data_IF_059925600561
#
_entry.id   IF_059925600561
#
_cell.length_a   1.000
_cell.length_b   1.000
_cell.length_c   1.000
_cell.angle_alpha   90.00
_cell.angle_beta   90.00
_cell.angle_gamma   90.00
#
_symmetry.space_group_name_H-M   'P 1'
#
loop_
_entity.id
_entity.type
_entity.pdbx_description
1 polymer ?
#
# COMPACT_ATOMS: atom_id res chain seq x y z
N UNK A 1 33.52 12.61 34.94
CA UNK A 1 33.27 12.78 33.54
C UNK A 1 32.21 11.79 33.44
N UNK A 2 30.82 12.54 32.91
CA UNK A 2 29.61 11.61 33.40
C UNK A 2 29.84 11.60 31.34
N UNK A 3 29.68 10.25 31.11
CA UNK A 3 29.31 10.53 29.43
C UNK A 3 27.55 10.65 29.33
N UNK A 4 27.07 11.03 28.18
CA UNK A 4 25.93 11.46 28.23
C UNK A 4 25.88 9.55 27.61
N UNK A 5 24.47 9.38 28.30
CA UNK A 5 23.84 7.77 27.65
C UNK A 5 23.03 8.56 26.25
N UNK A 6 23.29 8.19 25.43
CA UNK A 6 22.56 8.45 24.32
C UNK A 6 21.52 7.33 24.53
N UNK A 7 20.02 8.07 25.05
CA UNK A 7 19.07 7.20 25.04
C UNK A 7 18.04 7.38 23.17
N UNK A 8 18.96 6.40 22.33
CA UNK A 8 18.42 6.47 21.41
C UNK A 8 16.37 5.76 21.74
N UNK A 9 16.05 6.42 21.57
CA UNK A 9 14.43 5.92 21.67
C UNK A 9 13.88 5.80 20.14
N UNK A 10 14.49 4.40 19.62
CA UNK A 10 13.90 4.36 18.50
C UNK A 10 12.58 4.53 18.26
N UNK A 11 12.56 6.13 17.73
CA UNK A 11 11.13 7.05 17.47
C UNK A 11 10.64 6.60 16.07
N UNK A 12 9.29 5.73 16.17
CA UNK A 12 8.72 5.80 14.90
C UNK A 12 7.96 7.38 14.50
N UNK A 13 8.83 7.55 13.51
CA UNK A 13 7.58 8.61 12.62
C UNK A 13 6.38 8.02 11.91
N UNK A 14 5.10 8.85 12.38
CA UNK A 14 4.16 8.74 11.44
C UNK A 14 3.56 10.04 10.37
N UNK A 15 3.04 9.39 9.35
CA UNK A 15 3.35 10.44 8.32
C UNK A 15 1.83 10.51 7.31
N UNK A 16 1.41 11.35 6.55
CA UNK A 16 0.40 10.91 5.80
C UNK A 16 0.66 10.37 4.16
N UNK A 17 0.16 9.68 3.85
CA UNK A 17 0.35 9.42 2.44
C UNK A 17 -1.21 9.65 1.43
N UNK A 18 -1.19 9.59 0.24
CA UNK A 18 -2.05 10.08 -0.81
C UNK A 18 -2.37 8.44 -1.14
N UNK A 19 -3.47 7.83 -1.18
CA UNK A 19 -3.98 6.80 -1.81
C UNK A 19 -4.85 7.22 -3.52
N UNK A 20 -4.21 6.77 -4.30
CA UNK A 20 -4.85 6.86 -5.27
C UNK A 20 -5.63 5.79 -6.14
N UNK A 21 -6.73 5.58 -6.43
CA UNK A 21 -7.46 4.50 -6.37
C UNK A 21 -8.59 4.97 -7.82
N UNK A 22 -8.65 3.79 -8.52
CA UNK A 22 -9.94 4.03 -9.83
C UNK A 22 -11.43 4.55 -8.71
N UNK A 23 -12.20 5.52 -9.63
CA UNK A 23 -13.37 5.86 -8.54
C UNK A 23 -14.32 4.54 -9.10
N UNK A 24 -14.35 3.95 -10.34
CA UNK A 24 -15.42 2.44 -10.11
C UNK A 24 -14.60 1.16 -10.49
N UNK A 25 -14.69 0.41 -10.01
CA UNK A 25 -14.13 -1.16 -10.01
C UNK A 25 -14.99 -1.90 -10.38
N UNK A 26 -15.03 -2.10 -11.72
CA UNK A 26 -16.00 -3.70 -12.46
C UNK A 26 -15.37 -4.88 -11.97
N UNK A 27 -16.16 -5.52 -11.49
CA UNK A 27 -15.91 -6.83 -10.58
C UNK A 27 -17.36 -7.95 -11.25
N UNK A 28 -16.75 -9.20 -11.55
CA UNK A 28 -18.04 -10.01 -11.96
C UNK A 28 -18.37 -11.15 -10.44
N UNK A 29 -19.28 -10.95 -10.42
CA UNK A 29 -19.95 -12.11 -8.88
C UNK A 29 -19.25 -13.03 -8.82
N UNK A 30 -18.40 -13.65 -7.71
CA UNK A 30 -17.66 -15.02 -7.39
C UNK A 30 -16.28 -15.06 -8.44
N UNK A 31 -15.89 -13.56 -8.69
CA UNK A 31 -14.44 -13.49 -9.23
C UNK A 31 -13.67 -12.43 -8.18
N UNK A 32 -12.13 -12.60 -8.61
CA UNK A 32 -11.31 -12.01 -8.00
C UNK A 32 -10.96 -10.88 -8.46
N UNK A 33 -10.58 -9.91 -8.14
CA UNK A 33 -10.13 -8.33 -8.50
C UNK A 33 -8.95 -8.15 -8.14
N UNK A 34 -8.50 -8.09 -8.95
CA UNK A 34 -6.74 -7.62 -8.53
C UNK A 34 -6.72 -5.82 -8.29
N UNK A 35 -6.40 -5.76 -6.80
CA UNK A 35 -5.95 -4.16 -6.48
C UNK A 35 -4.93 -4.06 -7.20
N UNK A 36 -5.18 -2.97 -8.17
CA UNK A 36 -4.74 -2.20 -8.55
C UNK A 36 -4.46 -0.69 -8.67
N UNK A 37 -3.61 -0.05 -7.37
CA UNK A 37 -3.59 1.26 -7.17
C UNK A 37 -2.29 1.72 -7.19
N UNK A 38 -2.05 3.53 -6.23
CA UNK A 38 -0.54 4.29 -6.43
C UNK A 38 -0.98 4.35 -4.82
N UNK A 39 0.60 4.73 -4.62
CA UNK A 39 0.28 5.33 -3.25
C UNK A 39 1.05 7.05 -3.38
N UNK A 40 0.90 7.53 -2.96
CA UNK A 40 1.25 9.15 -3.28
C UNK A 40 2.13 9.07 -2.05
N UNK A 41 3.40 9.72 -1.88
CA UNK A 41 4.25 10.16 -0.67
C UNK A 41 5.00 11.40 -1.15
N UNK A 42 4.40 12.04 0.33
CA UNK A 42 5.52 13.41 0.28
C UNK A 42 6.72 13.33 1.36
N UNK A 43 7.89 14.07 1.22
CA UNK A 43 8.74 13.46 1.76
C UNK A 43 9.34 14.97 1.96
N UNK A 44 9.14 15.81 3.08
CA UNK A 44 9.81 17.19 3.37
C UNK A 44 10.74 17.07 4.76
N UNK A 45 11.26 15.72 5.24
CA UNK A 45 12.48 15.49 5.88
C UNK A 45 13.93 16.25 5.32
N UNK A 46 14.73 16.20 6.32
CA UNK A 46 15.69 16.68 5.78
C UNK A 46 16.87 15.22 5.43
N UNK A 47 16.75 14.35 6.03
CA UNK A 47 17.15 12.51 5.00
C UNK A 47 16.53 12.18 4.38
N UNK A 48 16.94 11.17 3.48
CA UNK A 48 16.31 10.75 2.14
C UNK A 48 15.54 9.96 3.11
N UNK A 49 14.00 9.48 2.30
CA UNK A 49 13.28 8.00 2.68
C UNK A 49 13.65 6.90 1.68
N UNK A 50 13.95 5.90 2.29
CA UNK A 50 14.25 5.00 1.99
C UNK A 50 12.96 3.68 1.70
N UNK A 51 12.66 2.94 0.88
CA UNK A 51 11.49 2.39 0.40
C UNK A 51 12.33 0.75 -0.29
N UNK A 52 12.06 0.16 0.75
CA UNK A 52 12.53 -1.26 0.48
C UNK A 52 11.12 -2.02 -0.20
N UNK A 53 11.75 -2.34 -2.23
CA UNK A 53 10.56 -2.97 -3.07
C UNK A 53 10.60 -4.45 -3.01
N UNK A 54 9.57 -4.90 -3.68
CA UNK A 54 9.96 -6.88 -4.18
C UNK A 54 10.90 -6.82 -4.53
N UNK A 55 11.58 -8.27 -4.22
CA UNK A 55 12.86 -8.58 -4.96
C UNK A 55 12.89 -9.93 -4.93
N UNK A 56 13.21 -10.56 -6.22
CA UNK A 56 13.38 -12.11 -6.01
C UNK A 56 14.55 -12.40 -6.42
N UNK A 57 15.08 -12.53 -4.56
CA UNK A 57 16.20 -13.17 -4.68
C UNK A 57 16.67 -14.52 -5.56
N UNK A 58 17.60 -14.32 -5.76
CA UNK A 58 18.07 -15.71 -6.57
C UNK A 58 17.88 -16.96 -5.87
N UNK A 59 17.77 -16.89 -4.35
CA UNK A 59 17.65 -17.89 -3.39
C UNK A 59 15.94 -17.98 -3.29
N UNK A 60 15.25 -17.27 -3.56
CA UNK A 60 13.87 -17.77 -4.13
C UNK A 60 13.41 -17.35 -2.55
N UNK A 61 13.52 -16.21 -2.15
CA UNK A 61 12.84 -16.19 -0.41
C UNK A 61 13.30 -14.23 0.24
N UNK A 62 12.59 -13.44 -0.56
CA UNK A 62 12.55 -12.49 0.15
C UNK A 62 11.37 -11.54 -0.11
N UNK A 63 10.04 -12.04 0.09
CA UNK A 63 8.62 -10.82 -0.12
C UNK A 63 9.15 -9.91 0.59
N UNK A 64 9.29 -8.57 0.25
CA UNK A 64 9.10 -7.34 0.66
C UNK A 64 7.69 -6.97 1.09
N UNK A 65 6.85 -7.34 1.87
CA UNK A 65 5.31 -6.79 2.10
C UNK A 65 5.80 -5.27 2.90
N UNK A 66 5.24 -4.56 2.53
CA UNK A 66 5.37 -3.03 2.32
C UNK A 66 4.52 -2.30 3.40
N UNK A 67 3.41 -3.04 3.33
CA UNK A 67 2.39 -3.34 4.47
C UNK A 67 0.66 -3.58 3.93
N UNK A 68 0.08 -2.90 4.79
CA UNK A 68 -1.30 -3.64 4.87
C UNK A 68 -2.45 -2.68 3.94
N UNK A 69 -3.75 -3.14 3.25
CA UNK A 69 -4.68 -3.01 2.86
C UNK A 69 -5.75 -3.37 3.22
N UNK A 70 -6.36 -2.30 4.03
CA UNK A 70 -8.04 -3.01 4.63
C UNK A 70 -9.26 -1.64 3.42
N UNK A 71 -9.96 -3.22 3.48
CA UNK A 71 -11.26 -2.51 2.28
C UNK A 71 -12.39 -2.53 3.28
N UNK A 72 -13.61 -1.85 3.22
CA UNK A 72 -14.71 -1.38 4.26
C UNK A 72 -15.88 -1.65 3.65
N UNK A 73 -17.10 -1.61 3.42
CA UNK A 73 -17.97 -1.46 2.68
C UNK A 73 -18.94 -0.30 3.30
N UNK A 74 -19.54 0.32 2.72
CA UNK A 74 -20.80 1.58 2.69
C UNK A 74 -21.34 1.96 4.53
N UNK A 75 -20.85 0.51 5.51
CA UNK A 75 -21.28 0.68 6.53
C UNK A 75 -20.11 0.66 7.66
N UNK A 76 -18.96 0.66 6.80
CA UNK A 76 -17.60 0.55 7.84
C UNK A 76 -17.42 -0.85 8.28
N UNK A 77 -17.93 -2.07 7.49
CA UNK A 77 -17.73 -3.52 7.67
C UNK A 77 -16.37 -3.62 6.89
N UNK A 78 -15.12 -4.32 7.77
CA UNK A 78 -13.88 -4.83 7.00
C UNK A 78 -14.25 -5.74 6.32
N UNK A 79 -13.85 -6.16 4.81
CA UNK A 79 -14.02 -7.35 3.74
C UNK A 79 -13.36 -8.24 4.73
N UNK A 80 -13.44 -9.04 5.97
CA UNK A 80 -12.96 -10.42 6.10
C UNK A 80 -11.47 -10.44 6.39
N UNK A 81 -10.48 -9.40 5.26
CA UNK A 81 -9.17 -9.74 4.99
C UNK A 81 -8.83 -8.54 5.35
N UNK A 82 -7.23 -8.79 5.81
CA UNK A 82 -6.42 -7.20 5.80
C UNK A 82 -5.05 -7.89 3.99
N UNK A 83 -5.19 -7.18 3.30
CA UNK A 83 -4.81 -7.63 2.13
C UNK A 83 -3.19 -6.94 2.36
N UNK A 84 -2.15 -7.71 2.39
CA UNK A 84 -0.31 -7.45 2.04
C UNK A 84 -0.44 -6.65 0.67
N UNK A 85 0.02 -5.60 1.02
CA UNK A 85 0.78 -4.87 -0.55
C UNK A 85 2.49 -4.90 -0.57
N UNK A 86 3.10 -4.86 -1.72
CA UNK A 86 3.81 -4.82 -2.42
C UNK A 86 4.38 -3.76 -3.39
N UNK A 87 5.44 -3.01 -3.50
CA UNK A 87 5.43 -2.47 -4.68
C UNK A 87 6.22 -3.48 -5.88
N UNK A 88 6.11 -3.42 -7.05
CA UNK A 88 6.39 -4.22 -7.99
C UNK A 88 8.13 -4.13 -7.66
N UNK A 89 9.12 -5.01 -8.40
CA UNK A 89 9.68 -5.09 -8.41
C UNK A 89 11.25 -3.70 -9.06
N UNK A 90 11.73 -3.13 -8.71
CA UNK A 90 12.77 -2.71 -9.09
C UNK A 90 14.32 -2.91 -9.71
N UNK A 91 15.11 -2.26 -10.09
CA UNK A 91 16.49 -3.01 -10.33
C UNK A 91 17.25 -2.92 -9.36
N UNK A 92 17.34 -1.75 -8.37
CA UNK A 92 18.24 -1.04 -7.48
C UNK A 92 17.09 -2.18 -5.79
N UNK A 93 16.23 -2.42 -5.95
CA UNK A 93 15.65 -3.16 -4.96
C UNK A 93 15.33 -2.33 -3.79
N UNK A 94 15.60 -0.42 -3.73
CA UNK A 94 14.61 0.34 -2.85
C UNK A 94 14.25 1.30 -4.12
N UNK A 95 13.87 1.77 -3.23
CA UNK A 95 12.98 3.38 -4.14
C UNK A 95 13.43 4.31 -2.89
N UNK A 96 14.37 5.56 -3.16
CA UNK A 96 15.20 6.61 -2.68
C UNK A 96 14.21 7.48 -2.77
N UNK A 97 13.51 8.42 -1.93
CA UNK A 97 12.47 9.51 -1.72
C UNK A 97 13.25 10.66 -1.50
N UNK A 98 13.67 11.81 -1.99
CA UNK A 98 14.72 12.63 -1.48
C UNK A 98 13.66 13.56 -0.85
N UNK A 99 14.39 15.07 -0.01
CA UNK A 99 13.86 16.05 0.57
C UNK A 99 13.12 16.91 -0.49
N UNK A 100 11.80 16.95 0.02
CA UNK A 100 11.23 18.07 -1.19
C UNK A 100 10.38 17.56 -2.01
N UNK A 101 10.64 15.97 -2.53
CA UNK A 101 10.30 15.03 -3.21
C UNK A 101 8.13 14.65 -3.04
N UNK A 102 7.80 13.99 -3.87
CA UNK A 102 6.48 13.91 -4.03
C UNK A 102 6.72 12.87 -5.55
N UNK A 103 6.59 11.62 -4.63
CA UNK A 103 6.70 10.43 -5.55
C UNK A 103 5.36 9.34 -5.46
N UNK A 104 5.09 9.09 -6.69
CA UNK A 104 3.94 7.85 -6.57
C UNK A 104 4.58 6.40 -7.02
N UNK A 105 3.94 5.74 -6.22
CA UNK A 105 4.37 4.67 -6.35
C UNK A 105 3.38 3.42 -6.34
N UNK A 106 3.13 2.65 -7.61
CA UNK A 106 2.34 1.35 -7.70
C UNK A 106 2.54 0.11 -6.80
N UNK A 107 1.15 -0.23 -6.55
CA UNK A 107 1.22 -1.28 -5.52
C UNK A 107 0.82 -2.54 -6.63
N UNK A 108 0.97 -3.70 -5.58
CA UNK A 108 0.29 -4.72 -5.73
C UNK A 108 -0.52 -5.62 -4.55
N UNK A 109 -1.38 -6.21 -4.42
CA UNK A 109 -2.03 -7.31 -3.00
C UNK A 109 -0.86 -8.21 -3.40
N UNK A 110 -0.60 -8.97 -2.48
CA UNK A 110 0.15 -10.36 -2.73
C UNK A 110 -0.62 -11.69 -2.60
N UNK A 111 -1.60 -11.25 -1.13
CA UNK A 111 -2.34 -12.14 -0.90
C UNK A 111 -3.63 -12.56 -1.28
N UNK A 112 -3.60 -11.99 -2.47
CA UNK A 112 -4.42 -12.33 -3.81
C UNK A 112 -5.75 -11.46 -4.22
N UNK A 113 -6.73 -11.45 -4.26
CA UNK A 113 -7.47 -10.84 -5.09
C UNK A 113 -8.83 -10.10 -4.13
N UNK A 114 -9.55 -9.35 -4.09
CA UNK A 114 -10.22 -8.62 -3.13
C UNK A 114 -11.43 -9.35 -3.85
N UNK A 115 -12.12 -9.92 -3.64
CA UNK A 115 -14.06 -10.65 -3.57
C UNK A 115 -15.05 -9.40 -2.92
N UNK A 116 -15.46 -9.01 -4.44
CA UNK A 116 -16.82 -7.89 -3.49
C UNK A 116 -18.14 -8.88 -3.52
N UNK A 117 -18.28 -8.81 -2.51
CA UNK A 117 -19.83 -9.51 -2.27
C UNK A 117 -21.29 -8.98 -2.85
N UNK A 118 -20.99 -7.92 -3.12
CA UNK A 118 -22.21 -6.90 -3.62
C UNK A 118 -21.43 -5.81 -4.18
N UNK A 119 -22.44 -5.13 -5.31
CA UNK A 119 -22.46 -3.55 -6.18
C UNK A 119 -22.82 -2.74 -4.71
N UNK A 120 -21.58 -1.58 -4.87
CA UNK A 120 -22.07 -0.88 -4.04
C UNK A 120 -21.07 0.37 -3.66
N UNK A 121 -20.76 0.73 -2.59
CA UNK A 121 -19.64 1.90 -2.73
C UNK A 121 -18.58 1.66 -1.26
N UNK A 122 -17.80 1.72 -1.21
CA UNK A 122 -16.57 0.95 -0.67
C UNK A 122 -15.43 1.91 -0.33
N UNK A 123 -14.86 1.98 0.96
CA UNK A 123 -13.30 2.75 1.06
C UNK A 123 -12.28 1.96 1.73
N UNK A 124 -11.14 2.09 1.28
CA UNK A 124 -9.87 1.68 1.58
C UNK A 124 -8.90 2.93 2.12
N UNK A 125 -8.39 1.85 2.91
CA UNK A 125 -7.23 2.32 3.80
C UNK A 125 -5.80 1.82 3.64
N UNK A 126 -5.06 2.39 3.02
CA UNK A 126 -3.51 1.69 3.09
C UNK A 126 -2.64 2.03 4.46
N UNK A 127 -1.82 1.42 5.21
CA UNK A 127 -0.86 1.30 5.96
C UNK A 127 0.39 0.97 5.16
N UNK A 128 1.62 1.80 5.17
CA UNK A 128 2.88 0.91 4.71
C UNK A 128 3.63 1.38 5.82
N UNK A 129 4.71 0.46 6.70
CA UNK A 129 5.46 0.05 7.73
C UNK A 129 6.51 -0.47 7.40
N UNK A 130 7.13 -0.54 6.27
CA UNK A 130 8.45 -0.70 5.53
C UNK A 130 9.04 0.31 4.75
N UNK A 131 9.15 1.56 5.65
CA UNK A 131 10.04 2.67 5.37
C UNK A 131 11.17 3.51 6.08
N UNK A 132 12.13 3.65 5.94
CA UNK A 132 13.13 4.29 6.81
C UNK A 132 14.05 5.52 6.18
N UNK A 133 14.59 6.10 7.16
CA UNK A 133 15.01 7.48 7.52
C UNK A 133 16.08 7.06 8.23
N UNK A 134 17.40 6.62 7.52
CA UNK A 134 18.37 6.23 8.51
C UNK A 134 18.05 5.05 9.03
N UNK A 135 18.14 5.23 10.88
CA UNK A 135 17.62 4.15 11.51
C UNK A 135 16.28 4.10 11.96
N UNK A 136 15.56 5.06 11.57
CA UNK A 136 14.00 5.09 11.64
C UNK A 136 13.36 4.41 11.11
N UNK A 137 12.28 4.06 11.94
CA UNK A 137 10.89 3.90 10.64
C UNK A 137 10.29 4.53 10.80
N UNK A 138 9.44 4.52 9.28
CA UNK A 138 8.33 6.32 8.91
C UNK A 138 7.57 4.91 8.36
N UNK A 139 6.52 5.45 9.11
CA UNK A 139 4.81 4.48 9.14
C UNK A 139 3.95 5.94 8.35
N UNK A 140 3.69 5.30 7.18
CA UNK A 140 2.61 6.19 6.66
C UNK A 140 1.13 5.45 6.62
N UNK A 141 0.51 6.70 6.73
CA UNK A 141 -1.50 5.98 6.78
C UNK A 141 -1.95 6.94 5.65
N UNK A 142 -2.78 6.36 4.57
CA UNK A 142 -3.81 7.45 4.09
C UNK A 142 -5.04 7.97 4.49
N UNK A 143 -5.67 8.44 4.45
CA UNK A 143 -7.34 9.26 4.62
C UNK A 143 -7.92 7.75 4.07
N UNK A 144 -9.19 7.99 4.43
CA UNK A 144 -10.32 7.48 3.72
C UNK A 144 -10.34 7.07 1.75
N UNK A 145 -10.20 6.77 1.02
CA UNK A 145 -10.84 6.36 -0.09
C UNK A 145 -11.81 5.76 -0.79
N UNK A 146 -12.88 6.59 -1.10
CA UNK A 146 -14.07 5.35 -1.53
C UNK A 146 -13.91 5.22 -3.09
N UNK A 147 -14.45 4.08 -3.41
CA UNK A 147 -14.96 4.23 -4.64
C UNK A 147 -15.83 3.22 -4.73
N UNK A 148 -16.88 3.64 -5.83
CA UNK A 148 -17.59 2.63 -6.20
C UNK A 148 -17.09 1.15 -6.59
N UNK A 149 -17.98 0.02 -6.64
CA UNK A 149 -17.75 -1.61 -6.91
C UNK A 149 -19.26 -1.62 -7.73
N UNK A 150 -19.43 -2.21 -9.06
CA UNK A 150 -20.09 -2.07 -10.04
C UNK A 150 -20.24 -3.65 -10.36
N UNK A 151 -21.24 -4.63 -10.31
CA UNK A 151 -21.25 -6.06 -11.07
C UNK A 151 -21.30 -5.32 -12.74
N UNK A 152 -20.65 -6.18 -13.31
CA UNK A 152 -19.86 -6.04 -14.73
C UNK A 152 -20.85 -7.24 -16.07
N UNK A 153 -21.54 -6.47 -16.66
CA UNK A 153 -21.77 -7.93 -17.64
C UNK A 153 -21.68 -8.84 -18.02
N UNK A 154 -22.18 -9.90 -17.87
CA UNK A 154 -21.41 -11.00 -18.85
C UNK A 154 -21.31 -10.90 -19.83
N UNK A 155 -19.96 -11.71 -20.34
CA UNK A 155 -19.60 -11.37 -21.79
C UNK A 155 -20.06 -12.59 -22.40
N UNK A 156 -20.32 -11.75 -23.81
CA UNK A 156 -21.24 -12.50 -24.39
C UNK A 156 -20.17 -13.16 -25.22
N UNK A 157 -20.54 -14.41 -24.93
CA UNK A 157 -19.78 -15.25 -25.58
C UNK A 157 -19.82 -15.30 -27.34
N UNK A 158 -19.00 -14.47 -27.81
CA UNK A 158 -19.32 -14.73 -29.47
C UNK A 158 -19.31 -16.31 -30.00
N UNK A 159 -20.56 -16.75 -30.54
CA UNK A 159 -20.63 -17.73 -31.40
C UNK A 159 -19.96 -17.79 -32.26
#
# INVERSE_FOLDING_TARGET
MLLPTFCFGSGVLRKPAVLIMPDLVEFRAGSVYLLRAEIGFRWDEQEPLKINVWQREKSGKREWLLGDVQIFDENGRELERQFFMSIPPMPDGEVVIYPGEYKRLGFFVWNGSVIFPRSGNYYVIATFNDAWMGKKNVIFTTSKRWFKVVEAPPKKSSL
#
